data_IF_187684715078
#
_entry.id   IF_187684715078
#
_cell.length_a   1.000
_cell.length_b   1.000
_cell.length_c   1.000
_cell.angle_alpha   90.00
_cell.angle_beta   90.00
_cell.angle_gamma   90.00
#
_symmetry.space_group_name_H-M   'P 1'
#
loop_
_entity.id
_entity.type
_entity.pdbx_description
1 polymer ?
#
# COMPACT_ATOMS: atom_id res chain seq x y z
N UNK A 1 15.65 0.26 -12.30
CA UNK A 1 15.36 -0.27 -11.53
C UNK A 1 15.20 -0.84 -10.80
N UNK A 2 15.84 -0.77 -10.08
CA UNK A 2 15.43 -0.41 -9.14
C UNK A 2 14.45 -0.35 -8.84
N UNK A 3 13.83 -1.00 -8.74
CA UNK A 3 12.70 -1.38 -7.63
C UNK A 3 12.72 -2.14 -6.44
N UNK A 4 14.01 -2.24 -5.89
CA UNK A 4 14.49 -2.97 -4.84
C UNK A 4 13.72 -2.80 -3.72
N UNK A 5 13.15 -1.81 -3.18
CA UNK A 5 12.19 -1.54 -2.15
C UNK A 5 11.11 -1.93 -2.07
N UNK A 6 10.72 -2.01 -3.60
CA UNK A 6 9.21 -2.83 -3.60
C UNK A 6 9.07 -4.03 -3.31
N UNK A 7 10.30 -4.62 -3.74
CA UNK A 7 10.68 -6.41 -3.30
C UNK A 7 9.78 -6.92 -2.30
N UNK A 8 9.70 -6.12 -0.97
CA UNK A 8 9.68 -6.41 0.14
C UNK A 8 8.14 -6.98 0.50
N UNK A 9 7.53 -6.17 -0.73
CA UNK A 9 5.90 -6.47 -0.60
C UNK A 9 5.86 -7.69 -1.63
N UNK A 10 5.98 -9.22 -1.53
CA UNK A 10 5.79 -9.85 -1.70
C UNK A 10 4.88 -9.79 -3.24
N UNK A 11 5.78 -10.19 -4.29
CA UNK A 11 4.78 -9.76 -5.65
C UNK A 11 4.18 -8.72 -6.23
N UNK A 12 4.82 -7.89 -6.07
CA UNK A 12 4.54 -6.41 -6.23
C UNK A 12 4.63 -6.60 -7.42
N UNK A 13 5.18 -7.23 -8.89
CA UNK A 13 5.03 -7.63 -10.10
C UNK A 13 3.36 -8.20 -10.59
N UNK A 14 2.85 -8.71 -9.26
CA UNK A 14 1.69 -9.05 -9.99
C UNK A 14 0.40 -7.87 -9.33
N UNK A 15 0.82 -6.99 -9.08
CA UNK A 15 0.11 -5.68 -8.59
C UNK A 15 -0.90 -5.23 -9.67
N UNK A 16 -2.39 -5.78 -9.46
CA UNK A 16 -3.09 -5.30 -10.21
C UNK A 16 -4.06 -3.82 -9.84
N UNK A 17 -4.19 -2.73 -11.42
CA UNK A 17 -4.29 -1.51 -10.37
C UNK A 17 -5.77 -2.21 -11.26
N UNK A 18 -6.86 -2.08 -9.95
CA UNK A 18 -8.18 -2.24 -10.05
C UNK A 18 -8.78 -1.27 -10.52
N UNK A 19 -8.50 0.36 -9.64
CA UNK A 19 -9.35 1.32 -9.97
C UNK A 19 -8.41 2.45 -9.89
N UNK A 20 -8.93 3.47 -10.76
CA UNK A 20 -8.05 4.94 -10.70
C UNK A 20 -8.98 6.06 -10.43
N UNK A 21 -9.02 6.79 -9.32
CA UNK A 21 -10.15 8.17 -9.58
C UNK A 21 -9.63 9.40 -9.50
N UNK A 22 -10.26 10.15 -9.21
CA UNK A 22 -9.95 11.51 -9.20
C UNK A 22 -9.34 11.46 -7.44
N UNK A 23 -9.84 11.21 -6.70
CA UNK A 23 -9.36 11.22 -5.37
C UNK A 23 -9.50 9.36 -4.90
N UNK A 24 -9.07 8.46 -5.46
CA UNK A 24 -8.97 7.01 -4.92
C UNK A 24 -7.79 6.00 -5.75
N UNK A 25 -7.74 5.29 -4.99
CA UNK A 25 -7.20 4.37 -6.23
C UNK A 25 -7.90 2.83 -5.24
N UNK A 26 -7.75 1.53 -6.16
CA UNK A 26 -7.90 0.04 -5.55
C UNK A 26 -6.64 -0.65 -6.40
N UNK A 27 -5.68 -1.38 -5.87
CA UNK A 27 -4.97 -1.95 -6.24
C UNK A 27 -4.95 -3.84 -5.67
N UNK A 28 -4.70 -4.66 -6.70
CA UNK A 28 -4.69 -5.74 -5.97
C UNK A 28 -3.69 -6.74 -6.13
N UNK A 29 -2.74 -7.59 -5.15
CA UNK A 29 -1.68 -8.32 -5.15
C UNK A 29 -2.46 -9.79 -4.53
N UNK A 30 -1.02 -10.80 -4.79
CA UNK A 30 -1.34 -11.91 -4.15
C UNK A 30 0.02 -12.30 -3.56
N UNK A 31 0.10 -12.49 -1.94
CA UNK A 31 0.80 -12.42 -1.88
C UNK A 31 1.92 -14.26 -1.45
N UNK A 32 2.57 -14.00 -2.03
CA UNK A 32 3.77 -15.01 -2.55
C UNK A 32 4.04 -15.98 -1.17
N UNK A 33 3.99 -17.25 -1.67
CA UNK A 33 4.12 -18.12 -0.52
C UNK A 33 5.50 -17.75 0.23
N UNK A 34 5.33 -18.51 1.81
CA UNK A 34 6.88 -18.10 2.28
C UNK A 34 7.86 -18.70 2.20
N UNK A 35 7.65 -19.62 1.57
CA UNK A 35 8.43 -20.44 1.03
C UNK A 35 9.11 -20.26 -0.19
N UNK A 36 8.67 -19.25 -0.97
CA UNK A 36 9.17 -18.43 -2.27
C UNK A 36 9.41 -17.17 -2.15
N UNK A 37 9.26 -16.68 -0.66
CA UNK A 37 9.71 -15.37 -0.30
C UNK A 37 11.10 -15.43 0.90
N UNK A 38 12.05 -15.30 0.00
CA UNK A 38 12.83 -14.99 1.13
C UNK A 38 13.16 -14.23 2.13
N UNK A 39 12.41 -12.95 1.59
CA UNK A 39 12.15 -11.94 2.43
C UNK A 39 11.32 -12.53 3.89
N UNK A 40 10.38 -12.82 3.48
CA UNK A 40 9.23 -13.19 4.58
C UNK A 40 10.32 -14.64 5.17
N UNK A 41 10.58 -15.62 4.96
CA UNK A 41 11.13 -16.80 5.19
C UNK A 41 12.33 -15.99 6.83
N UNK A 42 13.22 -15.41 6.12
CA UNK A 42 14.18 -14.88 6.58
C UNK A 42 14.25 -14.03 7.99
N UNK A 43 13.13 -13.23 7.88
CA UNK A 43 13.16 -12.15 8.39
C UNK A 43 11.79 -12.73 9.80
N UNK A 44 10.93 -13.57 8.97
CA UNK A 44 10.12 -14.32 10.31
C UNK A 44 9.84 -16.03 10.00
N UNK A 45 11.31 -16.24 10.42
CA UNK A 45 11.01 -17.65 10.58
C UNK A 45 9.69 -18.55 11.36
N UNK A 46 9.23 -19.07 10.86
CA UNK A 46 7.97 -19.55 11.87
C UNK A 46 6.48 -19.01 11.96
N UNK A 47 6.74 -17.41 10.99
CA UNK A 47 5.25 -16.96 10.88
C UNK A 47 5.02 -16.79 10.03
N UNK A 48 4.12 -17.55 9.24
CA UNK A 48 3.42 -17.52 8.56
C UNK A 48 1.99 -16.66 7.60
N UNK A 49 2.48 -15.53 8.17
CA UNK A 49 1.98 -14.20 7.90
C UNK A 49 2.85 -13.43 7.23
N UNK A 50 1.96 -12.17 7.01
CA UNK A 50 2.71 -10.76 6.50
C UNK A 50 2.74 -9.99 7.22
N UNK A 51 3.64 -9.36 7.92
CA UNK A 51 3.88 -8.57 8.92
C UNK A 51 2.96 -7.32 8.32
N UNK A 52 2.34 -6.62 9.86
CA UNK A 52 1.56 -5.39 9.29
C UNK A 52 2.81 -4.48 8.56
N UNK A 53 3.77 -4.49 8.75
CA UNK A 53 4.21 -3.05 7.81
C UNK A 53 3.89 -3.17 5.99
N UNK A 54 4.28 -4.70 5.76
CA UNK A 54 4.21 -5.10 4.66
C UNK A 54 2.92 -4.30 3.67
N UNK A 55 1.93 -4.65 4.87
CA UNK A 55 0.45 -3.62 4.72
C UNK A 55 0.11 -2.45 4.37
N UNK A 56 1.40 -1.54 5.19
CA UNK A 56 1.51 0.04 4.55
C UNK A 56 2.48 -0.15 3.77
N UNK A 57 3.52 -0.68 3.35
CA UNK A 57 3.77 -0.75 1.63
C UNK A 57 3.07 -0.90 1.18
N UNK A 58 1.79 -1.72 1.03
CA UNK A 58 0.75 -2.38 -0.30
C UNK A 58 0.07 -0.92 -0.29
N UNK A 59 -0.54 -0.12 0.92
CA UNK A 59 -0.89 1.00 0.43
C UNK A 59 -0.35 2.03 0.14
N UNK A 60 0.59 2.08 0.20
CA UNK A 60 1.74 3.15 -0.15
C UNK A 60 1.82 2.89 -1.75
N UNK A 61 1.89 1.39 -1.97
CA UNK A 61 1.51 1.34 -3.63
C UNK A 61 0.88 1.91 -4.20
N UNK A 62 -0.74 1.82 -3.81
CA UNK A 62 -1.57 2.31 -3.96
C UNK A 62 -1.67 3.60 -4.65
N UNK A 63 -1.42 4.38 -3.19
CA UNK A 63 -0.89 5.79 -3.28
C UNK A 63 0.08 6.31 -4.58
N UNK A 64 1.23 5.63 -4.66
CA UNK A 64 1.98 6.09 -6.00
C UNK A 64 1.49 5.42 -7.26
N UNK A 65 0.30 4.55 -7.34
CA UNK A 65 -0.30 4.04 -8.75
C UNK A 65 -1.28 5.08 -9.01
N UNK A 66 -1.74 5.87 -7.80
CA UNK A 66 -2.77 7.15 -7.98
C UNK A 66 -1.95 8.38 -8.32
N UNK A 67 -0.68 8.33 -7.71
CA UNK A 67 -0.62 9.75 -8.19
C UNK A 67 0.50 9.95 -9.18
N UNK A 68 1.10 8.73 -9.77
CA UNK A 68 1.62 8.66 -11.24
C UNK A 68 2.98 9.11 -11.11
N UNK A 69 3.32 8.81 -12.56
CA UNK A 69 5.35 9.46 -12.48
C UNK A 69 5.25 10.40 -12.77
N UNK A 70 4.30 11.36 -12.72
CA UNK A 70 4.58 12.70 -12.92
C UNK A 70 4.59 13.29 -11.85
N UNK A 71 3.64 12.89 -10.69
CA UNK A 71 3.72 13.29 -9.12
C UNK A 71 4.65 12.48 -8.46
N UNK A 72 5.34 13.25 -7.24
CA UNK A 72 6.09 12.72 -6.27
C UNK A 72 5.70 12.88 -5.37
N UNK A 73 4.84 12.03 -4.14
CA UNK A 73 4.68 12.09 -3.03
C UNK A 73 5.11 10.92 -2.06
N UNK A 74 5.65 11.03 -0.99
CA UNK A 74 6.70 10.52 -0.31
C UNK A 74 5.24 10.61 1.20
N UNK A 75 5.59 9.50 2.23
CA UNK A 75 4.76 9.06 2.96
C UNK A 75 5.83 9.71 4.34
N UNK A 76 4.96 10.49 5.06
CA UNK A 76 5.69 11.34 5.84
C UNK A 76 4.96 11.20 7.48
N UNK A 77 3.98 10.12 7.81
CA UNK A 77 3.43 9.55 9.37
C UNK A 77 2.68 8.98 8.40
N UNK A 78 2.40 8.32 10.05
CA UNK A 78 1.03 7.07 10.04
C UNK A 78 0.49 7.87 11.18
N UNK A 79 -0.64 8.58 10.81
CA UNK A 79 -1.38 8.63 12.05
C UNK A 79 -1.99 7.55 12.68
N UNK A 80 -2.58 6.65 12.32
CA UNK A 80 -3.21 5.17 12.78
C UNK A 80 -3.31 4.30 11.58
N UNK A 81 -2.62 2.81 12.33
CA UNK A 81 -2.93 1.68 11.37
C UNK A 81 -3.57 0.81 13.00
N UNK A 82 -4.99 0.26 12.43
CA UNK A 82 -5.68 -0.73 13.06
C UNK A 82 -5.38 -1.81 12.02
N UNK A 83 -4.69 -3.59 12.64
CA UNK A 83 -4.63 -4.40 11.70
C UNK A 83 -5.79 -5.44 12.52
N UNK A 84 -6.71 -5.78 11.55
CA UNK A 84 -7.62 -6.74 12.74
C UNK A 84 -7.23 -8.16 12.23
N UNK A 85 -6.78 -8.67 11.53
CA UNK A 85 -6.49 -10.14 10.74
C UNK A 85 -5.58 -10.41 10.12
N UNK A 86 -4.53 -11.31 10.13
CA UNK A 86 -3.23 -11.53 9.80
C UNK A 86 -3.88 -12.31 8.60
N UNK A 87 -2.58 -11.91 7.28
CA UNK A 87 -2.83 -11.96 5.92
C UNK A 87 -1.82 -13.14 5.58
N UNK A 88 -2.06 -14.23 5.07
CA UNK A 88 -1.12 -15.48 4.88
C UNK A 88 -0.69 -15.54 3.76
N UNK A 89 0.35 -16.34 3.71
CA UNK A 89 0.96 -16.65 2.14
C UNK A 89 -0.10 -16.71 1.49
N UNK A 90 -0.45 -17.13 0.15
CA UNK A 90 -1.63 -17.32 -1.02
C UNK A 90 -2.98 -16.41 -0.96
N UNK A 91 -2.94 -15.89 -0.14
CA UNK A 91 -4.24 -14.45 -0.09
C UNK A 91 -3.64 -13.77 -1.04
N UNK A 92 -5.58 -13.29 -1.79
CA UNK A 92 -5.81 -12.32 -2.30
C UNK A 92 -5.74 -11.54 -1.79
N UNK A 93 -5.30 -10.05 -1.58
CA UNK A 93 -5.47 -9.15 -0.50
C UNK A 93 -5.50 -7.63 -1.52
N UNK A 94 -6.47 -6.91 -1.45
CA UNK A 94 -7.10 -5.70 -2.20
C UNK A 94 -6.80 -4.65 -1.34
N UNK A 95 -6.57 -3.42 -1.61
CA UNK A 95 -6.22 -2.47 -0.85
C UNK A 95 -7.27 -1.64 -2.14
N UNK A 96 -7.58 -0.38 -0.88
CA UNK A 96 -8.38 0.94 -1.42
C UNK A 96 -8.22 2.20 -0.94
N UNK A 97 -7.64 2.67 -1.50
CA UNK A 97 -7.38 4.39 -0.71
C UNK A 97 -8.24 5.55 -1.65
N UNK A 98 -8.38 6.30 -0.70
CA UNK A 98 -8.79 7.42 -0.57
C UNK A 98 -8.26 9.09 -0.19
N UNK A 99 -7.90 9.03 -0.98
CA UNK A 99 -7.05 10.43 -0.87
C UNK A 99 -8.05 12.20 -0.57
N UNK A 100 -7.39 12.58 0.35
CA UNK A 100 -7.78 14.24 0.48
C UNK A 100 -6.52 15.08 0.32
N UNK A 101 -6.83 16.01 -0.37
CA UNK A 101 -5.53 16.79 -0.45
C UNK A 101 -5.88 17.93 0.53
N UNK A 102 -4.77 18.45 0.62
CA UNK A 102 -4.60 19.69 2.03
C UNK A 102 -3.77 20.64 1.42
N UNK A 103 -3.62 21.57 2.51
CA UNK A 103 -2.50 22.34 2.18
C UNK A 103 -0.82 22.06 2.42
N UNK A 104 -1.13 20.72 3.37
CA UNK A 104 0.15 20.44 3.86
C UNK A 104 0.77 19.38 2.72
N UNK A 105 -0.33 18.33 1.97
CA UNK A 105 -0.30 17.72 1.23
C UNK A 105 -1.05 16.60 0.83
N UNK A 106 -0.79 15.48 1.39
CA UNK A 106 -2.70 14.54 1.20
C UNK A 106 -2.54 13.63 2.64
N UNK A 107 -4.09 13.31 2.99
CA UNK A 107 -4.05 12.97 3.84
C UNK A 107 -4.98 11.07 3.33
N UNK A 108 -4.38 10.29 3.62
CA UNK A 108 -4.74 9.01 2.89
C UNK A 108 -5.31 8.27 3.84
N UNK A 109 -6.94 7.59 3.84
CA UNK A 109 -7.71 6.52 4.47
C UNK A 109 -7.68 5.22 3.06
N UNK A 110 -6.57 4.34 3.83
CA UNK A 110 -6.30 3.25 3.47
C UNK A 110 -7.04 1.66 3.80
N UNK A 111 -7.83 1.25 3.24
CA UNK A 111 -8.36 -0.30 3.76
C UNK A 111 -7.79 -1.32 3.35
N UNK A 112 -7.65 -2.08 3.85
CA UNK A 112 -6.76 -4.01 3.16
C UNK A 112 -7.80 -4.41 3.05
N UNK A 113 -8.13 -5.53 2.83
CA UNK A 113 -8.90 -6.61 2.75
C UNK A 113 -8.66 -7.94 1.89
N UNK A 114 -8.66 -8.86 2.57
CA UNK A 114 -8.79 -10.50 2.05
C UNK A 114 -10.19 -11.36 1.60
N UNK A 115 -9.92 -12.09 0.81
CA UNK A 115 -11.23 -12.99 0.58
C UNK A 115 -11.79 -13.30 1.80
N UNK A 116 -11.35 -13.08 2.94
CA UNK A 116 -11.96 -13.28 4.03
C UNK A 116 -12.31 -12.33 4.98
N UNK A 117 -12.37 -11.25 4.42
CA UNK A 117 -12.79 -9.76 5.10
C UNK A 117 -12.01 -8.99 5.37
N UNK A 118 -12.28 -8.10 6.20
CA UNK A 118 -11.31 -6.50 6.47
C UNK A 118 -9.72 -7.25 7.07
N UNK A 119 -8.71 -6.73 7.16
CA UNK A 119 -7.93 -7.19 6.98
C UNK A 119 -6.88 -5.66 8.21
N UNK A 120 -6.87 -4.50 8.21
CA UNK A 120 -6.46 -3.75 8.31
C UNK A 120 -6.96 -2.24 7.78
N UNK A 121 -7.26 -0.76 8.51
CA UNK A 121 -7.35 0.07 8.24
C UNK A 121 -6.26 1.39 8.36
N UNK A 122 -5.96 2.09 7.72
CA UNK A 122 -4.57 3.08 7.67
C UNK A 122 -5.16 4.10 7.50
N UNK A 123 -4.39 5.30 8.32
CA UNK A 123 -4.68 6.45 8.06
C UNK A 123 -2.70 7.38 8.14
N UNK A 124 -2.79 7.77 6.76
CA UNK A 124 -1.51 7.89 6.40
C UNK A 124 -1.29 9.51 6.22
N UNK A 125 -0.21 10.23 5.83
CA UNK A 125 -0.04 11.35 5.59
C UNK A 125 0.86 11.77 4.61
N UNK A 126 1.05 12.04 3.79
CA UNK A 126 1.90 12.17 2.69
C UNK A 126 2.56 14.01 2.30
N UNK A 127 3.27 13.89 1.92
CA UNK A 127 4.42 14.94 1.54
C UNK A 127 4.27 15.09 -0.15
N UNK A 128 4.20 16.14 -0.70
CA UNK A 128 4.36 16.37 -1.98
C UNK A 128 5.46 17.47 -2.31
N UNK A 129 6.08 16.85 -2.81
CA UNK A 129 7.45 17.88 -3.88
C UNK A 129 6.68 19.00 -4.00
N UNK A 130 5.76 19.18 -4.86
CA UNK A 130 5.48 20.57 -5.49
C UNK A 130 4.72 21.16 -4.66
N UNK A 131 4.40 21.01 -3.23
CA UNK A 131 3.27 21.90 -2.58
C UNK A 131 2.13 21.66 -3.29
N UNK A 132 1.33 23.03 -2.68
CA UNK A 132 -0.33 22.75 -3.08
C UNK A 132 -0.39 22.29 -4.57
N UNK A 133 0.68 22.38 -5.34
CA UNK A 133 0.38 22.31 -6.89
C UNK A 133 0.16 20.56 -7.33
N UNK A 134 0.17 20.07 -6.54
CA UNK A 134 -0.02 18.79 -6.87
C UNK A 134 -1.19 18.35 -7.63
N UNK A 135 -2.65 18.82 -7.00
CA UNK A 135 -3.48 19.12 -7.27
C UNK A 135 -4.51 19.37 -8.44
N UNK A 136 -3.48 20.27 -8.99
CA UNK A 136 -3.91 20.79 -9.94
C UNK A 136 -4.58 20.28 -10.82
N UNK A 137 -4.18 18.84 -11.40
CA UNK A 137 -5.04 18.22 -12.67
C UNK A 137 -5.79 18.05 -12.07
N UNK A 138 -6.00 17.68 -10.85
CA UNK A 138 -7.36 17.28 -10.54
C UNK A 138 -6.99 16.24 -11.47
#
# INVERSE_FOLDING_TARGET
MTATGTQAVANTADLDVMRRGAHSAAVAFTVAEAAADPTVAGHYPGFPVLPGLYLVEAVDRAVQEWAGPAHEVALAAMDRCRFRHPVHPGDRVFVDVEITETPEGLRVKGRVATNRGRVADLRLRYRTAAGPAFIGPG
#
